data_IF_400278051635
#
_entry.id   IF_400278051635
#
_cell.length_a   1.000
_cell.length_b   1.000
_cell.length_c   1.000
_cell.angle_alpha   90.00
_cell.angle_beta   90.00
_cell.angle_gamma   90.00
#
_symmetry.space_group_name_H-M   'P 1'
#
loop_
_entity.id
_entity.type
_entity.pdbx_description
1 polymer ?
#
# COMPACT_ATOMS: atom_id res chain seq x y z
N UNK A 1 25.31 6.01 23.20
CA UNK A 1 25.28 7.38 22.29
C UNK A 1 23.51 7.58 22.11
N UNK A 2 23.69 8.63 23.19
CA UNK A 2 21.81 8.78 23.47
C UNK A 2 21.15 8.99 22.30
N UNK A 3 20.06 8.44 22.29
CA UNK A 3 19.43 8.34 21.49
C UNK A 3 18.63 9.57 20.85
N UNK A 4 18.88 10.49 19.96
CA UNK A 4 18.37 11.57 19.37
C UNK A 4 16.40 11.48 19.64
N UNK A 5 16.30 12.57 20.18
CA UNK A 5 14.81 12.64 21.05
C UNK A 5 14.15 14.24 20.45
N UNK A 6 12.98 13.52 19.51
CA UNK A 6 12.28 14.98 19.20
C UNK A 6 11.03 14.78 19.20
N UNK A 7 10.45 13.81 20.79
CA UNK A 7 9.05 13.90 20.81
C UNK A 7 8.56 15.06 20.89
N UNK A 8 7.10 14.98 20.78
CA UNK A 8 6.42 16.09 20.65
C UNK A 8 6.63 17.52 19.42
N UNK A 9 7.73 17.33 19.24
CA UNK A 9 8.70 18.40 18.64
C UNK A 9 7.69 19.01 17.53
N UNK A 10 7.75 20.31 17.01
CA UNK A 10 7.40 21.11 15.93
C UNK A 10 8.14 21.34 15.34
N UNK A 11 8.53 20.53 13.54
CA UNK A 11 9.75 20.68 12.99
C UNK A 11 9.13 21.23 11.21
N UNK A 12 9.24 22.42 11.56
CA UNK A 12 8.90 23.67 10.68
C UNK A 12 9.32 23.74 9.28
N UNK A 13 9.77 23.34 8.00
CA UNK A 13 10.50 23.70 7.31
C UNK A 13 10.25 24.96 6.15
N UNK A 14 8.67 25.67 6.04
CA UNK A 14 7.56 26.13 5.57
C UNK A 14 8.22 27.09 5.18
N UNK A 15 9.25 28.26 5.77
CA UNK A 15 10.20 29.53 5.70
C UNK A 15 11.48 29.09 5.52
N UNK A 16 11.86 28.37 6.50
CA UNK A 16 13.40 27.86 6.32
C UNK A 16 13.88 26.57 5.85
N UNK A 17 14.72 25.91 5.34
CA UNK A 17 14.85 24.49 4.68
C UNK A 17 15.58 24.10 5.96
N UNK A 18 14.79 23.04 6.42
CA UNK A 18 14.71 21.82 7.56
C UNK A 18 15.17 20.63 7.25
N UNK A 19 16.30 20.05 7.43
CA UNK A 19 16.64 19.12 6.62
C UNK A 19 17.45 18.29 7.76
N UNK A 20 17.27 16.84 7.48
CA UNK A 20 18.09 15.49 8.53
C UNK A 20 18.86 14.75 7.24
N UNK A 21 18.55 15.48 6.04
CA UNK A 21 19.39 14.28 5.12
C UNK A 21 20.41 14.02 5.18
N UNK A 22 20.76 12.48 4.79
CA UNK A 22 22.26 11.58 5.68
C UNK A 22 22.11 11.63 6.99
N UNK A 23 21.43 12.09 7.81
CA UNK A 23 21.44 11.76 9.03
C UNK A 23 21.13 10.50 9.38
N UNK A 24 21.94 9.98 10.67
CA UNK A 24 22.31 8.51 11.47
C UNK A 24 21.46 8.64 12.47
N UNK A 25 20.03 8.63 12.49
CA UNK A 25 18.74 8.80 13.04
C UNK A 25 17.97 7.07 13.82
N UNK A 26 19.19 6.23 13.66
CA UNK A 26 19.11 4.86 14.48
C UNK A 26 18.23 5.21 15.96
N UNK A 27 17.47 4.26 16.44
CA UNK A 27 16.46 4.50 17.77
C UNK A 27 16.39 5.81 17.97
N UNK A 28 16.17 6.96 16.96
CA UNK A 28 15.55 8.23 17.38
C UNK A 28 14.37 8.32 17.88
N UNK A 29 13.72 9.55 18.44
CA UNK A 29 12.59 9.03 19.11
C UNK A 29 11.74 10.72 18.41
N UNK A 30 10.74 10.26 17.54
CA UNK A 30 9.86 11.37 17.22
C UNK A 30 8.36 10.99 16.91
N UNK A 31 8.03 9.92 18.44
CA UNK A 31 7.10 9.83 18.73
C UNK A 31 5.48 11.22 18.66
N UNK A 32 4.56 11.55 18.16
CA UNK A 32 3.90 12.44 18.01
C UNK A 32 4.53 13.48 17.87
N UNK A 33 5.29 14.01 17.35
CA UNK A 33 6.01 14.87 16.21
C UNK A 33 5.30 15.90 15.37
N UNK A 34 5.37 16.91 14.79
CA UNK A 34 4.73 17.35 13.69
C UNK A 34 5.47 17.65 12.64
N UNK A 35 6.06 17.57 11.67
CA UNK A 35 6.73 17.62 10.81
C UNK A 35 5.98 18.15 9.58
N UNK A 36 6.60 19.78 9.31
CA UNK A 36 6.07 19.81 7.96
C UNK A 36 7.21 20.85 6.93
N UNK A 37 7.22 20.23 5.28
CA UNK A 37 7.93 20.84 4.71
C UNK A 37 9.84 20.66 5.21
N UNK A 38 9.54 19.15 5.90
CA UNK A 38 10.83 18.60 5.98
C UNK A 38 11.81 17.60 5.74
N UNK A 39 12.70 17.87 5.05
CA UNK A 39 13.35 17.05 3.81
C UNK A 39 14.52 16.04 4.62
N UNK A 40 14.02 14.65 4.53
CA UNK A 40 15.04 13.64 5.23
C UNK A 40 15.67 12.40 4.49
N UNK A 41 15.51 13.22 2.66
CA UNK A 41 16.43 12.02 1.91
C UNK A 41 17.87 11.18 2.67
N UNK A 42 18.26 10.28 2.43
CA UNK A 42 18.91 9.44 2.62
C UNK A 42 18.88 8.94 3.88
N UNK A 43 18.03 9.88 5.00
CA UNK A 43 18.51 9.48 6.30
C UNK A 43 17.95 8.16 6.83
N UNK A 44 18.93 7.57 7.72
CA UNK A 44 19.05 6.43 8.02
C UNK A 44 18.07 6.42 10.18
N UNK A 45 16.77 5.61 9.65
CA UNK A 45 15.84 5.65 10.74
C UNK A 45 15.76 4.02 11.05
N UNK A 46 16.59 3.25 11.12
CA UNK A 46 16.75 1.71 11.68
C UNK A 46 16.36 1.74 12.79
N UNK A 47 15.00 1.34 13.49
CA UNK A 47 14.43 0.83 14.85
C UNK A 47 14.10 2.09 14.78
N UNK A 48 13.75 3.31 14.15
CA UNK A 48 12.63 4.62 15.04
C UNK A 48 11.82 4.62 14.96
N UNK A 49 11.68 5.41 16.10
CA UNK A 49 10.37 5.65 17.11
C UNK A 49 9.96 6.59 16.46
N UNK A 50 8.31 6.66 15.49
CA UNK A 50 7.74 7.64 14.77
C UNK A 50 5.83 7.47 14.91
N UNK A 51 5.57 6.86 16.31
CA UNK A 51 4.68 6.56 16.33
C UNK A 51 3.54 7.97 16.70
N UNK A 52 2.39 7.97 15.95
CA UNK A 52 1.63 9.11 15.70
C UNK A 52 2.36 10.30 15.38
N UNK A 53 3.38 10.52 14.87
CA UNK A 53 4.37 11.43 14.07
C UNK A 53 3.02 12.49 12.93
N UNK A 54 3.00 13.04 12.50
CA UNK A 54 2.48 14.02 11.43
C UNK A 54 3.34 14.31 10.54
N UNK A 55 3.56 13.71 9.05
CA UNK A 55 4.46 14.25 8.43
C UNK A 55 3.92 15.41 6.86
N UNK A 56 3.52 16.13 7.03
CA UNK A 56 2.94 16.70 5.69
C UNK A 56 3.77 17.99 4.82
N UNK A 57 3.47 17.78 3.82
CA UNK A 57 4.83 17.84 2.48
C UNK A 57 6.14 17.61 2.61
N UNK A 58 6.61 16.79 3.38
CA UNK A 58 7.74 15.50 3.67
C UNK A 58 8.30 15.18 2.65
N UNK A 59 9.63 14.87 2.83
CA UNK A 59 10.04 14.45 1.51
C UNK A 59 11.06 13.49 2.33
N UNK A 60 11.41 11.81 1.74
CA UNK A 60 11.83 10.88 1.66
C UNK A 60 12.51 9.89 0.67
N UNK A 61 13.00 10.29 0.47
CA UNK A 61 13.75 9.59 -0.90
C UNK A 61 15.03 8.43 -0.50
N UNK A 62 15.01 7.68 -0.79
CA UNK A 62 16.22 6.93 -0.75
C UNK A 62 16.63 6.26 1.29
N UNK A 63 15.44 7.05 1.85
CA UNK A 63 15.65 6.83 3.40
C UNK A 63 15.46 5.08 4.06
N UNK A 64 16.09 4.43 4.69
CA UNK A 64 15.81 3.11 5.40
C UNK A 64 15.20 3.44 6.74
N UNK A 65 14.11 2.90 6.72
CA UNK A 65 12.82 2.78 7.95
C UNK A 65 12.75 1.06 8.37
N UNK A 66 13.51 0.13 8.39
CA UNK A 66 13.52 -1.05 8.55
C UNK A 66 13.34 -1.20 10.03
N UNK A 67 12.70 -1.87 10.31
CA UNK A 67 12.48 -2.33 11.90
C UNK A 67 11.45 -1.20 12.69
N UNK A 68 11.40 -0.52 11.47
CA UNK A 68 10.96 0.98 12.67
C UNK A 68 9.47 0.68 13.31
N UNK A 69 8.94 1.53 14.42
CA UNK A 69 7.75 1.74 15.08
C UNK A 69 7.22 3.25 13.94
N UNK A 70 6.38 2.80 13.40
CA UNK A 70 5.59 4.09 12.79
C UNK A 70 3.88 4.02 12.87
N UNK A 71 3.12 3.47 13.90
CA UNK A 71 2.04 3.36 13.91
C UNK A 71 1.27 4.31 14.53
N UNK A 72 0.07 4.85 13.69
CA UNK A 72 -0.56 5.85 13.77
C UNK A 72 0.39 7.03 13.08
N UNK A 73 1.19 6.86 12.27
CA UNK A 73 2.14 7.75 11.57
C UNK A 73 0.55 8.30 10.44
N UNK A 74 1.05 9.88 10.47
CA UNK A 74 0.41 10.54 9.02
C UNK A 74 1.44 11.14 7.96
N UNK A 75 1.24 10.61 6.96
CA UNK A 75 1.90 10.83 5.58
C UNK A 75 1.35 11.59 4.76
N UNK A 76 0.73 12.86 4.67
CA UNK A 76 0.22 13.31 3.94
C UNK A 76 0.72 14.52 2.89
N UNK A 77 0.37 15.00 1.51
CA UNK A 77 0.57 15.99 0.80
C UNK A 77 -0.65 16.96 0.77
N UNK A 78 -0.69 18.40 1.12
CA UNK A 78 -1.52 19.24 1.39
C UNK A 78 -1.79 19.75 -0.12
N UNK A 79 -0.97 19.85 -1.28
CA UNK A 79 -1.32 20.52 -2.19
C UNK A 79 -0.56 19.54 -3.30
N UNK A 80 -1.11 18.27 -3.83
CA UNK A 80 -0.93 18.16 -4.99
C UNK A 80 -1.85 18.44 -6.05
N UNK A 81 -1.82 18.88 -7.08
CA UNK A 81 -1.79 19.30 -8.16
C UNK A 81 -1.66 17.78 -9.04
N UNK A 82 -2.48 17.21 -9.19
CA UNK A 82 -2.53 15.70 -10.02
C UNK A 82 -1.86 15.40 -11.01
N UNK A 83 -0.84 16.68 -11.29
CA UNK A 83 -0.09 16.56 -12.86
C UNK A 83 1.28 16.79 -11.87
N UNK A 84 1.58 17.14 -11.00
CA UNK A 84 2.94 17.34 -10.36
C UNK A 84 3.60 16.20 -9.47
N UNK A 85 4.28 14.96 -10.33
CA UNK A 85 4.72 14.22 -9.43
C UNK A 85 6.38 14.35 -9.20
N UNK A 86 6.10 15.01 -7.92
CA UNK A 86 7.76 15.00 -7.79
C UNK A 86 7.39 13.97 -6.72
N UNK A 87 8.77 13.25 -6.93
CA UNK A 87 8.70 11.92 -6.14
C UNK A 87 9.68 11.89 -4.75
N UNK A 88 8.30 12.60 -3.92
CA UNK A 88 8.88 12.93 -2.48
C UNK A 88 8.87 11.51 -1.59
N UNK A 89 8.55 10.08 -2.30
CA UNK A 89 8.27 9.23 -1.60
C UNK A 89 9.16 8.23 -2.64
N UNK A 90 10.77 7.88 -2.48
CA UNK A 90 10.93 7.09 -3.57
C UNK A 90 12.52 6.31 -2.77
N UNK A 91 12.19 5.05 -3.11
CA UNK A 91 12.85 4.13 -3.00
C UNK A 91 12.93 4.01 -1.32
N UNK A 92 12.06 4.14 -0.36
CA UNK A 92 11.76 3.80 1.04
C UNK A 92 12.09 2.62 1.12
N UNK A 93 12.94 2.08 2.12
CA UNK A 93 12.52 0.73 3.12
C UNK A 93 12.11 0.52 4.16
N UNK A 94 11.30 0.04 3.90
CA UNK A 94 9.58 -0.37 5.31
C UNK A 94 10.08 -1.80 5.45
N UNK A 95 10.90 -2.17 5.52
CA UNK A 95 11.38 -4.08 5.73
C UNK A 95 10.99 -4.38 6.69
N UNK A 96 9.99 -4.94 7.49
CA UNK A 96 9.69 -5.22 8.70
C UNK A 96 9.42 -4.06 9.53
N UNK A 97 8.83 -3.35 9.08
CA UNK A 97 8.48 -2.16 10.29
C UNK A 97 6.99 -2.01 10.27
N UNK A 98 6.46 -1.59 12.12
CA UNK A 98 4.88 -1.55 11.96
C UNK A 98 4.23 -0.20 11.17
N UNK A 99 2.89 -0.62 10.48
CA UNK A 99 2.53 0.12 9.76
C UNK A 99 1.31 0.81 10.05
N UNK A 100 1.22 -0.31 11.73
CA UNK A 100 -0.34 -0.47 11.95
C UNK A 100 -1.10 1.27 12.52
N UNK A 101 -2.50 0.89 11.63
CA UNK A 101 -2.97 2.25 11.52
C UNK A 101 -2.30 3.60 11.10
N UNK A 102 -1.68 2.99 10.55
CA UNK A 102 -0.71 4.08 9.79
C UNK A 102 -1.81 4.83 8.49
N UNK A 103 -1.92 5.97 8.06
CA UNK A 103 -2.43 6.62 7.09
C UNK A 103 -1.34 7.56 6.19
N UNK A 104 -1.81 7.03 4.57
CA UNK A 104 -0.81 7.15 3.52
C UNK A 104 -1.69 8.29 2.59
N UNK A 105 -1.66 9.74 2.81
CA UNK A 105 -2.88 10.72 1.93
C UNK A 105 -2.07 11.22 0.65
N UNK A 106 -2.40 11.17 -0.64
CA UNK A 106 -2.35 11.74 -1.74
C UNK A 106 -0.47 11.40 -2.10
N UNK A 107 -0.02 10.54 -1.89
CA UNK A 107 1.27 10.15 -1.82
C UNK A 107 1.84 9.47 -3.30
N UNK A 108 2.85 9.90 -3.90
CA UNK A 108 3.56 9.31 -4.93
C UNK A 108 4.43 8.47 -4.31
N UNK A 109 4.26 7.51 -4.38
CA UNK A 109 5.69 6.16 -3.67
C UNK A 109 5.96 5.53 -4.83
N UNK A 110 7.46 5.29 -5.15
CA UNK A 110 8.63 4.92 -6.38
C UNK A 110 9.14 4.30 -5.50
N UNK A 111 9.56 3.23 -5.99
CA UNK A 111 10.58 1.73 -5.33
C UNK A 111 10.39 1.38 -4.18
N UNK A 112 9.44 1.72 -3.65
CA UNK A 112 9.28 1.60 -1.98
C UNK A 112 9.19 -0.55 -1.59
N UNK A 113 9.81 -0.47 -0.50
CA UNK A 113 9.88 -1.95 -0.41
C UNK A 113 9.42 -2.12 1.34
N UNK A 114 8.01 -3.01 1.42
CA UNK A 114 7.10 -3.18 2.26
C UNK A 114 7.32 -4.89 3.21
N UNK A 115 8.35 -5.12 2.87
CA UNK A 115 8.97 -6.73 2.81
C UNK A 115 8.85 -6.84 4.18
N UNK A 116 7.79 -7.83 4.65
CA UNK A 116 7.52 -8.39 6.52
C UNK A 116 6.28 -7.07 6.83
N UNK A 117 6.53 -5.84 6.09
CA UNK A 117 5.73 -5.01 6.67
C UNK A 117 3.95 -5.05 7.39
N UNK A 118 4.13 -4.80 8.88
CA UNK A 118 2.91 -4.87 9.41
C UNK A 118 2.06 -3.73 8.96
N UNK A 119 1.35 -3.74 7.81
CA UNK A 119 0.30 -2.77 7.24
C UNK A 119 -1.33 -2.93 7.92
N UNK A 120 -1.43 -3.44 8.65
CA UNK A 120 -2.70 -3.98 9.18
C UNK A 120 -3.30 -2.65 9.40
N UNK A 121 -4.89 -2.29 9.21
CA UNK A 121 -5.37 -1.32 9.56
C UNK A 121 -5.07 -0.16 8.61
N UNK A 122 -3.86 -0.25 7.96
CA UNK A 122 -2.90 1.00 7.04
C UNK A 122 -4.63 1.55 6.43
N UNK A 123 -4.35 3.22 6.37
CA UNK A 123 -5.61 3.49 5.12
C UNK A 123 -4.44 4.40 4.29
N UNK A 124 -4.79 4.11 3.09
CA UNK A 124 -4.21 4.20 1.84
C UNK A 124 -4.96 4.91 1.14
N UNK A 125 -4.61 6.45 0.83
CA UNK A 125 -6.16 7.37 0.17
C UNK A 125 -5.56 8.04 -1.00
N UNK A 126 -6.11 7.93 -2.27
CA UNK A 126 -5.26 8.68 -3.19
C UNK A 126 -3.78 8.98 -3.71
N UNK A 127 -2.97 7.84 -3.37
CA UNK A 127 -1.99 7.08 -3.61
C UNK A 127 -1.92 6.66 -4.53
N UNK A 128 -0.12 6.79 -5.45
CA UNK A 128 0.10 6.37 -6.66
C UNK A 128 1.15 5.29 -7.06
N UNK A 129 1.40 4.02 -6.27
CA UNK A 129 2.32 2.95 -5.98
C UNK A 129 2.75 2.69 -7.82
N UNK A 130 3.64 3.58 -8.79
CA UNK A 130 3.38 3.46 -10.15
C UNK A 130 5.00 3.55 -10.51
N UNK A 131 5.45 2.88 -11.73
CA UNK A 131 6.60 3.11 -12.38
C UNK A 131 7.69 1.99 -12.45
N UNK A 132 7.32 1.22 -10.98
CA UNK A 132 8.34 0.36 -10.36
C UNK A 132 7.89 -1.05 -9.69
N UNK A 133 8.87 -1.81 -9.87
CA UNK A 133 8.16 -3.04 -9.12
C UNK A 133 8.37 -2.84 -7.59
N UNK A 134 6.95 -2.56 -7.12
CA UNK A 134 7.09 -2.63 -5.58
C UNK A 134 6.57 -4.09 -5.15
N UNK A 135 7.75 -4.16 -3.84
CA UNK A 135 7.50 -5.31 -3.34
C UNK A 135 6.41 -5.68 -1.87
N UNK A 136 5.60 -6.15 -1.92
CA UNK A 136 5.28 -6.48 -0.48
C UNK A 136 5.10 -7.55 -0.04
N UNK A 137 5.71 -8.18 -0.26
CA UNK A 137 6.31 -10.20 0.09
C UNK A 137 6.30 -10.11 1.34
N UNK A 138 5.20 -11.11 1.85
CA UNK A 138 5.37 -11.21 3.06
C UNK A 138 4.29 -10.36 4.46
N UNK A 139 3.78 -8.84 3.29
CA UNK A 139 3.30 -7.90 4.29
C UNK A 139 1.82 -8.33 4.63
N UNK A 140 1.15 -7.84 5.37
CA UNK A 140 -0.33 -7.87 6.49
C UNK A 140 -0.85 -6.71 5.80
N UNK A 141 -2.03 -6.68 5.01
CA UNK A 141 -3.22 -5.79 4.87
C UNK A 141 -4.65 -5.94 5.68
N UNK A 142 -4.85 -6.19 6.18
CA UNK A 142 -5.29 -7.31 7.37
C UNK A 142 -6.42 -5.77 7.74
N UNK A 143 -7.92 -5.54 7.32
CA UNK A 143 -8.87 -4.60 7.62
C UNK A 143 -8.08 -3.21 7.33
N UNK A 144 -7.62 -3.17 5.99
CA UNK A 144 -6.59 -2.14 5.46
C UNK A 144 -7.67 -1.60 4.66
N UNK A 145 -7.79 0.20 4.55
CA UNK A 145 -8.74 0.77 3.12
C UNK A 145 -7.20 1.27 2.27
N UNK A 146 -8.03 0.88 1.39
CA UNK A 146 -6.98 1.41 -0.47
C UNK A 146 -7.87 1.90 -1.48
N UNK A 147 -8.33 3.02 -0.67
CA UNK A 147 -9.89 3.55 -1.58
C UNK A 147 -9.00 4.64 -2.48
N UNK A 148 -9.22 4.52 -3.97
CA UNK A 148 -9.10 5.49 -4.93
C UNK A 148 -7.83 5.32 -5.19
N UNK A 149 -6.86 4.03 -4.72
CA UNK A 149 -5.34 4.01 -4.68
C UNK A 149 -5.01 3.70 -6.13
N UNK A 150 -3.78 4.23 -6.78
CA UNK A 150 -3.52 3.43 -7.89
C UNK A 150 -2.30 2.48 -7.68
N UNK A 151 -2.11 1.35 -8.36
CA UNK A 151 -1.02 0.52 -8.30
C UNK A 151 -0.83 -0.32 -9.11
N UNK A 152 0.17 0.06 -9.91
CA UNK A 152 0.73 -0.78 -11.34
C UNK A 152 1.87 -1.05 -11.08
N UNK A 153 2.11 -2.64 -11.71
CA UNK A 153 3.27 -3.23 -11.86
C UNK A 153 4.11 -3.87 -10.37
N UNK A 154 2.78 -4.14 -9.55
CA UNK A 154 3.20 -4.93 -8.25
C UNK A 154 3.30 -6.01 -8.22
N UNK A 155 4.14 -6.81 -7.01
CA UNK A 155 4.25 -8.24 -6.41
C UNK A 155 3.62 -8.46 -5.13
N UNK A 156 3.02 -9.11 -5.38
CA UNK A 156 2.51 -9.47 -3.61
C UNK A 156 2.76 -10.68 -3.20
N UNK A 157 3.64 -10.44 -2.93
CA UNK A 157 3.93 -13.06 -2.59
C UNK A 157 3.42 -12.87 -1.20
N UNK A 158 2.95 -13.94 -1.14
CA UNK A 158 2.51 -14.19 0.15
C UNK A 158 1.58 -13.24 1.45
N UNK A 159 1.35 -11.93 0.72
CA UNK A 159 0.43 -10.99 1.15
C UNK A 159 -1.27 -11.29 1.56
N UNK A 160 -1.39 -11.19 3.17
CA UNK A 160 -2.53 -11.17 3.84
C UNK A 160 -3.38 -9.81 3.77
N UNK A 161 -4.71 -10.14 2.69
CA UNK A 161 -5.40 -9.38 2.19
C UNK A 161 -6.74 -8.99 3.00
N UNK A 162 -7.35 -10.03 4.03
CA UNK A 162 -8.26 -10.20 4.75
C UNK A 162 -9.12 -9.11 4.89
N UNK A 163 -10.49 -9.39 4.59
CA UNK A 163 -11.13 -7.91 4.83
C UNK A 163 -10.66 -6.54 4.77
N UNK A 164 -9.75 -6.54 4.00
CA UNK A 164 -9.37 -5.21 3.13
C UNK A 164 -10.42 -4.11 2.31
N UNK A 165 -10.95 -3.55 2.39
CA UNK A 165 -10.89 -2.25 1.24
C UNK A 165 -10.27 -1.75 -0.03
N UNK A 166 -10.85 -2.43 -0.90
CA UNK A 166 -10.30 -2.03 -2.26
C UNK A 166 -11.06 -1.50 -2.95
N UNK A 167 -12.09 -1.09 -2.94
CA UNK A 167 -13.66 0.25 -3.61
C UNK A 167 -12.97 1.21 -4.11
N UNK A 168 -13.17 0.95 -5.52
CA UNK A 168 -13.12 2.33 -6.81
C UNK A 168 -11.23 2.03 -6.55
N UNK A 169 -10.37 1.00 -5.97
CA UNK A 169 -8.74 0.86 -6.20
C UNK A 169 -8.68 0.86 -7.94
N UNK A 170 -7.59 1.75 -8.54
CA UNK A 170 -7.31 1.04 -10.19
C UNK A 170 -5.79 0.29 -9.79
N UNK A 171 -6.04 -0.91 -9.84
CA UNK A 171 -5.03 -1.96 -9.72
C UNK A 171 -4.65 -2.25 -11.31
N UNK A 172 -3.57 -2.47 -11.73
CA UNK A 172 -3.58 -3.41 -13.21
C UNK A 172 -1.71 -3.83 -13.46
N UNK A 173 -1.87 -4.88 -13.99
CA UNK A 173 -0.40 -5.45 -14.54
C UNK A 173 0.04 -5.80 -13.53
N UNK A 174 -0.66 -6.65 -12.33
CA UNK A 174 -0.54 -6.88 -11.00
C UNK A 174 -0.13 -8.59 -10.70
N UNK A 175 0.48 -9.03 -9.91
CA UNK A 175 0.46 -10.39 -9.68
C UNK A 175 0.18 -10.66 -8.26
N UNK A 176 -1.20 -11.58 -8.00
CA UNK A 176 -1.80 -11.64 -7.04
C UNK A 176 -2.05 -13.33 -6.58
N UNK A 177 -1.20 -14.22 -7.66
CA UNK A 177 -1.21 -15.56 -7.87
C UNK A 177 -0.98 -16.43 -5.86
N UNK A 178 -1.70 -17.02 -5.67
CA UNK A 178 -2.07 -17.55 -4.42
C UNK A 178 -2.49 -16.95 -3.26
N UNK A 179 -3.00 -15.41 -3.52
CA UNK A 179 -3.16 -14.74 -2.37
C UNK A 179 -4.80 -15.37 -1.66
N UNK A 180 -4.31 -14.65 -0.45
CA UNK A 180 -5.72 -15.28 0.42
C UNK A 180 -6.15 -13.55 0.40
N UNK A 181 -7.43 -13.53 -0.08
CA UNK A 181 -7.98 -12.19 0.13
C UNK A 181 -9.63 -12.34 0.40
N UNK A 182 -9.85 -13.08 0.65
CA UNK A 182 -11.20 -13.40 2.08
C UNK A 182 -12.23 -12.19 2.04
N UNK A 183 -13.06 -12.05 1.98
CA UNK A 183 -14.27 -11.23 2.26
C UNK A 183 -13.61 -9.62 1.72
N UNK A 184 -12.74 -9.37 0.33
CA UNK A 184 -12.22 -8.09 0.39
C UNK A 184 -13.43 -7.69 -0.39
N UNK A 185 -13.49 -6.03 -0.35
CA UNK A 185 -14.42 -4.90 -1.08
C UNK A 185 -14.04 -4.85 -2.34
N UNK A 186 -14.04 -5.04 -3.50
CA UNK A 186 -13.33 -4.65 -4.72
C UNK A 186 -14.52 -4.16 -5.24
N UNK A 187 -15.61 -3.71 -5.18
CA UNK A 187 -16.72 -2.41 -5.68
C UNK A 187 -15.94 -1.75 -6.92
N UNK A 188 -15.95 -1.78 -8.19
CA UNK A 188 -15.68 -0.53 -8.96
C UNK A 188 -14.64 -0.59 -9.12
N UNK A 189 -13.71 -1.56 -8.33
CA UNK A 189 -12.19 -1.49 -8.76
C UNK A 189 -11.75 -1.74 -10.47
N UNK A 190 -10.69 -1.26 -10.72
CA UNK A 190 -10.10 -1.78 -11.83
C UNK A 190 -9.07 -2.65 -11.31
N UNK A 191 -9.45 -3.92 -12.04
CA UNK A 191 -8.37 -4.62 -11.63
C UNK A 191 -8.14 -5.38 -13.02
N UNK A 192 -7.11 -4.48 -14.37
CA UNK A 192 -7.27 -5.11 -15.34
C UNK A 192 -5.57 -5.87 -15.59
N UNK A 193 -5.44 -6.76 -16.55
CA UNK A 193 -4.43 -7.50 -17.06
C UNK A 193 -3.59 -7.94 -15.74
N UNK A 194 -4.19 -8.10 -14.73
CA UNK A 194 -3.64 -8.96 -13.01
C UNK A 194 -3.93 -9.93 -13.41
N UNK A 195 -3.16 -11.01 -12.56
CA UNK A 195 -2.86 -12.29 -12.40
C UNK A 195 -3.39 -12.65 -10.63
N UNK A 196 -4.83 -13.36 -10.66
CA UNK A 196 -4.54 -13.82 -9.63
C UNK A 196 -5.17 -15.50 -9.38
N UNK A 197 -4.27 -16.21 -10.29
CA UNK A 197 -3.81 -17.55 -10.26
C UNK A 197 -3.92 -18.52 -9.12
N UNK A 198 -4.55 -19.74 -9.06
CA UNK A 198 -4.79 -19.95 -7.85
C UNK A 198 -5.30 -19.12 -6.29
N UNK A 199 -5.58 -17.38 -6.44
CA UNK A 199 -5.79 -16.76 -5.61
C UNK A 199 -6.88 -17.69 -5.32
N UNK A 200 -7.24 -17.05 -3.64
CA UNK A 200 -8.90 -17.23 -2.74
C UNK A 200 -9.67 -15.64 -2.67
N UNK A 201 -10.79 -15.77 -3.39
CA UNK A 201 -11.10 -14.46 -3.21
C UNK A 201 -12.38 -14.94 -2.66
N UNK A 202 -13.05 -15.88 -1.63
CA UNK A 202 -14.45 -16.12 -1.28
C UNK A 202 -15.03 -15.11 -0.47
N UNK A 203 -16.26 -15.09 -0.81
CA UNK A 203 -17.17 -14.12 -0.25
C UNK A 203 -16.45 -12.18 -0.78
N UNK A 204 -15.76 -12.38 -1.94
CA UNK A 204 -15.46 -10.72 -2.15
C UNK A 204 -16.61 -10.17 -3.26
N UNK A 205 -16.50 -8.75 -2.71
CA UNK A 205 -17.81 -8.44 -3.24
C UNK A 205 -16.91 -7.41 -4.92
N UNK A 206 -17.70 -7.80 -5.55
CA UNK A 206 -16.89 -7.51 -7.00
C UNK A 206 -17.99 -6.79 -7.61
N UNK A 207 -18.88 -6.27 -7.27
CA UNK A 207 -19.59 -5.24 -7.92
C UNK A 207 -18.96 -4.09 -8.94
N UNK A 208 -19.45 -4.36 -10.61
CA UNK A 208 -19.27 -3.33 -10.98
C UNK A 208 -17.63 -2.92 -11.19
N UNK A 209 -16.28 -4.38 -10.61
CA UNK A 209 -15.00 -4.92 -10.82
C UNK A 209 -14.86 -4.84 -12.28
N UNK A 210 -13.85 -4.40 -12.50
CA UNK A 210 -13.17 -4.27 -13.85
C UNK A 210 -12.19 -5.34 -14.09
N UNK A 211 -12.52 -6.39 -14.61
CA UNK A 211 -11.52 -7.81 -14.71
C UNK A 211 -10.91 -7.88 -15.95
N UNK A 212 -10.88 -6.73 -17.07
CA UNK A 212 -10.72 -6.81 -18.72
C UNK A 212 -8.79 -7.49 -18.36
N UNK A 213 -8.80 -8.54 -19.43
CA UNK A 213 -7.55 -9.30 -19.60
C UNK A 213 -6.89 -9.50 -18.30
N UNK A 214 -7.83 -10.08 -17.29
CA UNK A 214 -7.22 -10.42 -16.43
C UNK A 214 -7.13 -12.20 -15.71
N UNK A 215 -6.17 -12.92 -14.94
CA UNK A 215 -5.83 -14.32 -15.11
C UNK A 215 -6.47 -14.77 -13.85
N UNK A 216 -7.76 -15.81 -13.75
CA UNK A 216 -8.60 -16.42 -12.52
C UNK A 216 -8.16 -17.81 -12.52
N UNK A 217 -7.69 -18.21 -13.10
CA UNK A 217 -6.88 -19.63 -13.30
C UNK A 217 -7.09 -20.48 -11.59
N UNK A 218 -7.32 -21.90 -12.09
CA UNK A 218 -7.71 -22.22 -10.71
C UNK A 218 -7.81 -20.69 -9.34
N UNK A 219 -8.69 -19.78 -9.32
CA UNK A 219 -9.21 -19.09 -8.32
C UNK A 219 -10.54 -19.33 -7.96
N UNK A 220 -10.59 -19.38 -6.45
CA UNK A 220 -11.69 -19.24 -5.60
C UNK A 220 -12.76 -17.94 -5.72
N UNK A 221 -13.54 -18.21 -6.35
CA UNK A 221 -14.46 -16.72 -6.11
C UNK A 221 -15.80 -17.20 -5.47
N UNK A 222 -15.75 -18.47 -4.79
CA UNK A 222 -17.17 -19.18 -3.75
C UNK A 222 -17.72 -17.94 -3.20
N UNK A 223 -18.98 -17.48 -3.13
CA UNK A 223 -19.85 -16.86 -2.61
C UNK A 223 -19.43 -15.16 -2.99
N UNK A 224 -18.72 -14.87 -3.93
CA UNK A 224 -18.43 -13.69 -4.57
C UNK A 224 -20.05 -12.80 -5.01
N UNK A 225 -20.12 -11.93 -4.50
CA UNK A 225 -21.27 -10.68 -5.23
C UNK A 225 -21.06 -9.62 -5.89
N UNK A 226 -21.65 -10.21 -6.87
CA UNK A 226 -21.32 -8.87 -7.65
C UNK A 226 -21.47 -8.87 -8.86
N UNK A 227 -20.19 -9.85 -9.04
CA UNK A 227 -19.45 -10.56 -10.41
C UNK A 227 -20.68 -11.15 -11.27
N UNK A 228 -20.58 -10.90 -12.81
CA UNK A 228 -21.52 -11.48 -13.76
C UNK A 228 -20.66 -12.08 -14.62
N UNK A 229 -21.50 -13.01 -15.40
CA UNK A 229 -20.98 -13.66 -16.38
C UNK A 229 -20.01 -12.98 -17.33
N UNK A 230 -21.06 -12.08 -17.72
CA UNK A 230 -20.45 -10.87 -18.53
C UNK A 230 -19.00 -10.39 -18.47
N UNK A 231 -18.88 -9.90 -17.08
CA UNK A 231 -17.62 -9.72 -16.64
C UNK A 231 -16.48 -10.99 -16.43
N UNK A 232 -16.63 -12.15 -16.37
CA UNK A 232 -15.78 -13.26 -16.31
C UNK A 232 -15.86 -13.63 -17.65
N UNK A 233 -16.66 -13.34 -18.91
CA UNK A 233 -16.12 -13.39 -20.08
C UNK A 233 -14.93 -12.45 -20.33
N UNK A 234 -14.56 -11.31 -20.00
CA UNK A 234 -13.57 -10.61 -19.97
C UNK A 234 -12.18 -10.76 -19.91
N UNK A 235 -12.09 -11.77 -18.91
CA UNK A 235 -11.09 -12.10 -18.47
C UNK A 235 -10.29 -12.89 -19.24
N UNK A 236 -9.15 -13.25 -19.26
CA UNK A 236 -8.05 -13.75 -20.41
C UNK A 236 -8.42 -15.19 -20.37
N UNK A 237 -8.55 -15.62 -18.66
CA UNK A 237 -8.93 -17.24 -18.56
C UNK A 237 -9.44 -17.17 -17.24
N UNK A 238 -10.22 -18.32 -16.98
CA UNK A 238 -11.16 -18.64 -15.49
C UNK A 238 -11.10 -20.66 -15.90
N UNK A 239 -10.19 -20.67 -16.35
CA UNK A 239 -10.17 -22.14 -16.37
C UNK A 239 -9.56 -23.19 -14.83
N UNK A 240 -10.49 -23.64 -14.33
CA UNK A 240 -10.46 -24.72 -13.16
C UNK A 240 -10.70 -23.48 -12.16
N UNK A 241 -11.53 -22.02 -12.77
CA UNK A 241 -11.83 -21.45 -11.09
C UNK A 241 -13.27 -22.26 -10.50
N UNK A 242 -13.00 -21.82 -9.86
CA UNK A 242 -14.45 -22.37 -8.91
C UNK A 242 -15.45 -21.15 -8.80
N UNK A 243 -16.49 -20.65 -9.24
CA UNK A 243 -17.50 -19.83 -9.63
C UNK A 243 -18.16 -19.26 -8.03
N UNK A 244 -18.96 -18.13 -8.29
CA UNK A 244 -19.80 -17.89 -6.71
C UNK A 244 -20.96 -18.86 -6.52
N UNK A 245 -20.57 -19.51 -7.69
CA UNK A 245 -22.27 -20.71 -6.66
C UNK A 245 -21.49 -22.03 -6.58
N UNK A 246 -20.05 -21.95 -6.47
CA UNK A 246 -19.27 -23.05 -6.41
C UNK A 246 -19.11 -23.71 -7.50
N UNK A 247 -19.85 -23.96 -8.50
CA UNK A 247 -19.46 -24.60 -9.71
C UNK A 247 -18.05 -24.54 -9.82
N UNK A 248 -17.71 -25.75 -10.46
CA UNK A 248 -15.74 -25.60 -11.03
C UNK A 248 -16.02 -25.60 -12.87
N UNK A 249 -15.07 -24.46 -12.68
CA UNK A 249 -14.82 -24.22 -14.58
C UNK A 249 -13.99 -25.62 -15.08
N UNK A 250 -13.68 -26.13 -15.95
CA UNK A 250 -12.89 -27.30 -16.97
C UNK A 250 -11.89 -26.47 -16.75
#
# INVERSE_FOLDING_TARGET
MDDVDFRCAFLDGSKVKLTFANSLLVRAKFRKTCARDVFFGSANFESVQMDGMICANCVYRDATMSHAHLNNIHFYREHSNEDIVYDAYENINFTETSLVDATFERLSLHGTLFIGANMSRIRIIKCRFHRDLHKFASASFQNSTLVNATIQNSSFDEVHFAETNLSGASISVSNFTYLFMINVDLMGATLEMCNFTGANLAGCKMTDANIYLSYFVKTNLTGCHGITDAQLAQATSIAGAILPNGTQVP
#
